data_IF_307232297891
#
_entry.id   IF_307232297891
#
_cell.length_a   1.000
_cell.length_b   1.000
_cell.length_c   1.000
_cell.angle_alpha   90.00
_cell.angle_beta   90.00
_cell.angle_gamma   90.00
#
_symmetry.space_group_name_H-M   'P 1'
#
loop_
_entity.id
_entity.type
_entity.pdbx_description
1 polymer ?
#
# COMPACT_ATOMS: atom_id res chain seq x y z
N UNK A 1 -10.88 -20.27 11.12
CA UNK A 1 -9.49 -21.19 11.32
C UNK A 1 -9.03 -20.39 9.89
N UNK A 2 -7.64 -19.52 10.10
CA UNK A 2 -6.78 -19.04 8.78
C UNK A 2 -6.42 -20.25 7.58
N UNK A 3 -7.10 -20.11 6.12
CA UNK A 3 -7.07 -21.03 5.24
C UNK A 3 -5.44 -20.87 5.33
N UNK A 4 -4.73 -22.46 5.05
CA UNK A 4 -3.23 -22.49 5.17
C UNK A 4 -3.18 -22.05 3.63
N UNK A 5 -1.63 -21.10 3.41
CA UNK A 5 -1.46 -20.53 2.25
C UNK A 5 -1.32 -22.14 1.06
N UNK A 6 -1.61 -22.14 0.09
CA UNK A 6 -1.79 -23.34 -1.33
C UNK A 6 -1.05 -22.92 -2.28
N UNK A 7 0.10 -23.95 -2.74
CA UNK A 7 1.01 -23.61 -3.61
C UNK A 7 0.08 -23.55 -5.14
N UNK A 8 -0.12 -23.15 -6.31
CA UNK A 8 -0.66 -23.69 -7.65
C UNK A 8 0.13 -24.10 -8.33
N UNK A 9 -0.17 -25.16 -8.97
CA UNK A 9 0.59 -25.92 -10.08
C UNK A 9 1.64 -25.00 -10.56
N UNK A 10 2.30 -23.69 -10.89
CA UNK A 10 2.72 -22.65 -10.66
C UNK A 10 4.24 -22.42 -9.56
N UNK A 11 3.61 -22.79 -8.53
CA UNK A 11 4.82 -22.26 -7.62
C UNK A 11 4.16 -21.29 -6.90
N UNK A 12 3.57 -20.67 -6.95
CA UNK A 12 2.67 -19.09 -6.24
C UNK A 12 2.18 -19.78 -5.25
N UNK A 13 2.45 -18.85 -3.89
CA UNK A 13 1.78 -18.91 -2.75
C UNK A 13 0.78 -17.75 -2.56
N UNK A 14 -0.46 -17.85 -2.89
CA UNK A 14 -1.54 -17.27 -2.05
C UNK A 14 -1.54 -17.21 -0.54
N UNK A 15 -1.61 -15.88 -0.05
CA UNK A 15 -1.68 -15.59 0.74
C UNK A 15 -3.23 -15.31 1.51
N UNK A 16 -3.31 -15.84 2.26
CA UNK A 16 -4.89 -15.74 2.65
C UNK A 16 -5.26 -14.63 3.13
N UNK A 17 -4.23 -13.40 4.00
CA UNK A 17 -4.34 -12.39 5.10
C UNK A 17 -5.09 -11.31 3.77
N UNK A 18 -5.33 -11.30 2.64
CA UNK A 18 -6.08 -9.94 1.83
C UNK A 18 -7.52 -10.00 1.72
N UNK A 19 -8.30 -11.16 2.70
CA UNK A 19 -9.79 -11.07 2.35
C UNK A 19 -9.97 -11.29 3.81
N UNK A 20 -9.99 -10.93 4.88
CA UNK A 20 -10.92 -10.75 5.88
C UNK A 20 -11.76 -9.97 5.48
N UNK A 21 -13.19 -10.81 5.22
CA UNK A 21 -14.33 -10.60 5.28
C UNK A 21 -15.49 -9.80 6.26
N UNK A 22 -14.91 -9.73 7.75
CA UNK A 22 -15.28 -8.90 8.56
C UNK A 22 -14.81 -7.82 8.38
N UNK A 23 -14.16 -6.77 7.62
CA UNK A 23 -13.73 -6.23 7.96
C UNK A 23 -13.77 -4.55 5.95
N UNK A 24 -14.84 -4.36 6.17
CA UNK A 24 -15.29 -3.05 5.29
C UNK A 24 -14.39 -2.34 4.46
N UNK A 25 -14.35 -1.62 3.30
CA UNK A 25 -13.52 -0.93 2.45
C UNK A 25 -12.71 -0.51 2.68
N UNK A 26 -11.62 -0.37 2.20
CA UNK A 26 -10.25 0.17 2.73
C UNK A 26 -9.38 -0.41 4.10
N UNK A 27 -9.60 -1.67 4.23
CA UNK A 27 -8.61 -1.83 6.07
C UNK A 27 -7.10 -2.38 5.24
N UNK A 28 -6.82 -2.82 4.22
CA UNK A 28 -5.75 -2.65 3.87
C UNK A 28 -4.78 -1.09 4.06
N UNK A 29 -5.65 -0.14 4.01
CA UNK A 29 -4.62 1.28 4.36
C UNK A 29 -4.44 1.75 5.42
N UNK A 30 -5.27 1.18 6.28
CA UNK A 30 -5.61 1.35 8.10
C UNK A 30 -4.31 0.40 8.01
N UNK A 31 -3.77 -1.01 8.06
CA UNK A 31 -2.51 -1.56 8.39
C UNK A 31 -0.88 -1.44 8.06
N UNK A 32 -1.16 -0.91 6.48
CA UNK A 32 0.06 -0.08 6.46
C UNK A 32 0.28 1.00 7.19
N UNK A 33 -0.72 1.70 7.48
CA UNK A 33 -0.35 3.39 8.45
C UNK A 33 -0.34 2.75 9.99
N UNK A 34 -0.31 1.07 10.22
CA UNK A 34 -0.93 1.10 11.91
C UNK A 34 0.23 1.31 12.65
N UNK A 35 1.57 1.01 12.37
CA UNK A 35 2.75 1.90 13.18
C UNK A 35 2.43 3.26 13.35
N UNK A 36 2.19 3.83 12.25
CA UNK A 36 2.31 5.46 12.11
C UNK A 36 0.98 5.83 13.15
N UNK A 37 -0.07 5.30 12.88
CA UNK A 37 -1.15 5.23 13.72
C UNK A 37 -0.83 5.26 15.22
N UNK A 38 -0.10 4.28 15.36
CA UNK A 38 0.17 3.38 17.33
C UNK A 38 1.13 4.84 17.34
N UNK A 39 2.13 5.34 16.88
CA UNK A 39 3.02 6.10 17.39
C UNK A 39 2.46 7.97 17.82
N UNK A 40 1.24 8.18 16.72
CA UNK A 40 0.72 8.97 16.68
C UNK A 40 -0.39 9.72 18.25
N UNK A 41 -1.20 8.22 18.41
CA UNK A 41 -2.11 8.17 19.19
C UNK A 41 -1.12 7.85 20.84
N UNK A 42 -0.20 7.19 20.74
CA UNK A 42 0.95 7.45 21.89
C UNK A 42 1.63 9.08 22.31
N UNK A 43 1.72 9.59 20.97
CA UNK A 43 2.01 10.92 21.17
C UNK A 43 1.10 12.03 21.19
N UNK A 44 -0.26 11.71 21.47
CA UNK A 44 -1.21 12.45 21.61
C UNK A 44 -1.91 12.12 23.51
N UNK A 45 -2.17 11.01 23.26
CA UNK A 45 -2.76 10.13 24.99
C UNK A 45 -2.07 9.67 25.88
N UNK A 46 -0.53 9.39 25.32
CA UNK A 46 0.27 8.42 26.25
C UNK A 46 0.05 7.22 26.22
N UNK A 47 0.46 6.60 26.86
CA UNK A 47 0.68 4.87 26.84
C UNK A 47 -0.53 4.37 27.18
N UNK A 48 -1.27 4.75 27.50
CA UNK A 48 -2.87 4.72 27.41
C UNK A 48 -3.71 4.32 26.66
N UNK A 49 -3.03 4.98 25.17
CA UNK A 49 -3.79 5.03 23.70
C UNK A 49 -4.79 3.49 23.75
N UNK A 50 -6.10 3.40 22.93
CA UNK A 50 -7.06 2.41 22.45
C UNK A 50 -6.50 2.17 20.88
N UNK A 51 -7.39 0.93 20.95
CA UNK A 51 -7.39 0.99 19.27
C UNK A 51 -8.13 1.59 18.89
N UNK A 52 -9.33 2.40 19.23
CA UNK A 52 -10.10 3.27 18.88
C UNK A 52 -10.03 4.12 18.34
N UNK A 53 -8.82 4.73 19.53
CA UNK A 53 -8.19 6.60 19.45
C UNK A 53 -7.35 6.29 17.74
N UNK A 54 -6.91 4.81 17.57
CA UNK A 54 -5.86 4.92 16.32
C UNK A 54 -6.89 5.14 15.11
N UNK A 55 -8.06 4.24 15.44
CA UNK A 55 -9.08 4.36 14.24
C UNK A 55 -10.10 5.75 14.17
N UNK A 56 -9.95 6.65 15.47
CA UNK A 56 -10.57 7.96 15.17
C UNK A 56 -9.68 9.26 14.10
N UNK A 57 -8.34 8.50 14.86
CA UNK A 57 -7.01 9.63 14.16
C UNK A 57 -6.86 9.22 12.52
N UNK A 58 -7.25 7.28 12.37
CA UNK A 58 -7.09 7.27 10.81
C UNK A 58 -8.26 8.21 10.16
N UNK A 59 -9.46 7.90 10.59
CA UNK A 59 -10.57 9.04 9.90
C UNK A 59 -10.34 10.32 9.93
N UNK A 60 -9.52 10.73 10.40
CA UNK A 60 -9.39 12.34 10.34
C UNK A 60 -8.48 12.47 9.53
N UNK A 61 -7.30 11.76 9.84
CA UNK A 61 -5.92 11.71 8.87
C UNK A 61 -5.96 11.26 7.00
N UNK A 62 -7.15 10.57 6.98
CA UNK A 62 -6.92 9.50 5.67
C UNK A 62 -7.14 10.24 4.51
N UNK A 63 -7.77 11.72 4.11
CA UNK A 63 -8.07 12.52 3.30
C UNK A 63 -6.91 12.82 2.99
N UNK A 64 -5.96 13.18 3.83
CA UNK A 64 -4.96 14.06 4.22
C UNK A 64 -3.47 13.31 3.74
N UNK A 65 -3.62 11.77 3.21
CA UNK A 65 -2.27 11.26 2.92
C UNK A 65 -2.32 11.30 1.18
N UNK A 66 -1.17 11.47 1.05
CA UNK A 66 -1.25 10.44 -0.41
C UNK A 66 0.07 9.61 -0.83
N UNK A 67 -0.07 8.59 -1.37
CA UNK A 67 1.13 7.75 -2.09
C UNK A 67 1.84 7.86 -3.40
N UNK A 68 2.59 7.26 -2.99
CA UNK A 68 3.76 7.03 -4.07
C UNK A 68 3.92 5.55 -4.77
N UNK A 69 3.68 5.64 -5.94
CA UNK A 69 3.69 4.28 -6.98
C UNK A 69 5.07 4.33 -7.46
N UNK A 70 5.97 2.72 -6.87
CA UNK A 70 6.87 2.60 -7.38
C UNK A 70 7.14 1.10 -8.37
N UNK A 71 7.59 1.05 -9.43
CA UNK A 71 7.88 -0.11 -10.10
C UNK A 71 9.58 -0.47 -9.77
N UNK A 72 9.90 -1.57 -9.60
CA UNK A 72 10.97 -2.28 -8.59
C UNK A 72 11.77 -2.95 -9.81
N UNK A 73 12.68 -2.25 -10.07
CA UNK A 73 13.66 -2.41 -11.95
C UNK A 73 14.64 -3.42 -11.19
N UNK A 74 15.22 -4.39 -11.46
CA UNK A 74 16.66 -5.11 -11.11
C UNK A 74 17.61 -4.22 -12.16
N UNK A 75 18.81 -3.39 -11.13
CA UNK A 75 19.66 -2.95 -11.57
C UNK A 75 20.78 -3.66 -11.24
N UNK A 76 21.71 -3.90 -12.08
CA UNK A 76 22.99 -4.63 -11.63
C UNK A 76 22.78 -5.48 -10.29
N UNK A 77 23.30 -5.21 -9.25
CA UNK A 77 23.28 -6.19 -8.18
C UNK A 77 22.21 -5.60 -6.52
N UNK A 78 21.57 -4.13 -7.24
CA UNK A 78 20.75 -3.59 -6.61
C UNK A 78 18.98 -3.52 -7.71
N UNK A 79 18.61 -2.80 -6.74
CA UNK A 79 17.15 -2.22 -7.27
C UNK A 79 16.70 -0.76 -7.83
N UNK A 80 16.36 -0.17 -8.73
CA UNK A 80 15.99 1.17 -9.07
C UNK A 80 14.77 1.01 -8.95
N UNK A 81 14.11 2.50 -8.41
CA UNK A 81 12.42 2.48 -8.23
C UNK A 81 12.28 3.61 -9.26
N UNK A 82 11.32 3.29 -10.12
CA UNK A 82 10.68 4.02 -11.02
C UNK A 82 9.30 4.52 -10.34
N UNK A 83 9.53 6.01 -10.27
CA UNK A 83 8.17 6.48 -9.67
C UNK A 83 7.05 6.81 -10.37
N UNK A 84 6.18 5.83 -10.48
CA UNK A 84 5.31 5.93 -11.75
C UNK A 84 4.28 6.67 -11.03
N UNK A 85 3.47 7.18 -10.01
CA UNK A 85 2.14 7.39 -10.51
C UNK A 85 2.32 8.02 -8.74
N UNK A 86 1.94 9.58 -8.50
CA UNK A 86 1.36 10.03 -6.99
C UNK A 86 0.20 10.27 -7.40
N UNK A 87 -0.83 10.10 -6.27
CA UNK A 87 -1.91 9.85 -5.95
C UNK A 87 -2.11 10.69 -4.34
N UNK A 88 -3.76 11.35 -4.33
CA UNK A 88 -4.01 11.54 -2.95
C UNK A 88 -5.60 10.16 -2.64
N UNK A 89 -5.12 10.15 -1.51
CA UNK A 89 -5.73 9.37 -1.24
C UNK A 89 -7.74 8.84 -1.74
N UNK A 90 -8.18 10.10 -1.58
CA UNK A 90 -9.47 10.40 -1.93
C UNK A 90 -9.70 10.07 -3.97
N UNK A 91 -8.52 9.77 -4.10
CA UNK A 91 -8.49 9.28 -5.77
C UNK A 91 -8.29 7.80 -5.83
N UNK A 92 -8.53 7.33 -4.69
CA UNK A 92 -7.95 5.94 -4.47
C UNK A 92 -9.36 5.45 -3.28
N UNK A 93 -9.96 6.05 -3.20
CA UNK A 93 -10.86 5.84 -1.89
C UNK A 93 -12.10 4.31 -2.12
N UNK A 94 -11.93 4.17 -4.03
CA UNK A 94 -12.86 2.98 -4.41
C UNK A 94 -11.59 1.69 -4.40
N UNK A 95 -10.19 1.93 -4.35
CA UNK A 95 -9.45 0.99 -4.06
C UNK A 95 -9.59 -0.37 -2.92
N UNK A 96 -10.25 -1.21 -2.73
CA UNK A 96 -10.57 -2.19 -2.06
C UNK A 96 -9.02 -3.14 -1.71
N UNK A 97 -8.78 -3.76 -2.80
CA UNK A 97 -7.03 -4.25 -3.10
C UNK A 97 -6.29 -3.76 -4.27
N UNK A 98 -4.84 -3.25 -3.46
CA UNK A 98 -4.12 -2.29 -4.74
C UNK A 98 -3.60 -3.41 -6.65
N UNK A 99 -4.05 -4.67 -5.78
CA UNK A 99 -3.37 -5.58 -6.60
C UNK A 99 -4.27 -5.66 -8.17
N UNK A 100 -5.67 -5.85 -7.95
CA UNK A 100 -5.83 -5.37 -9.43
C UNK A 100 -6.04 -4.05 -9.96
N UNK A 101 -6.12 -3.09 -8.92
CA UNK A 101 -5.65 -1.21 -9.61
C UNK A 101 -4.28 -1.48 -10.39
N UNK A 102 -3.11 -2.04 -9.52
CA UNK A 102 -2.12 -2.11 -10.24
C UNK A 102 -2.04 -3.13 -11.51
N UNK A 103 -2.44 -4.57 -11.50
CA UNK A 103 -2.54 -4.96 -12.92
C UNK A 103 -3.07 -4.23 -14.29
N UNK A 104 -4.17 -3.52 -13.98
CA UNK A 104 -5.01 -2.72 -14.59
C UNK A 104 -4.04 -1.87 -15.41
N UNK A 105 -3.93 -0.97 -14.84
CA UNK A 105 -3.03 0.26 -15.03
C UNK A 105 -1.91 0.22 -15.39
N UNK A 106 -1.09 -0.24 -15.36
CA UNK A 106 0.68 -0.96 -15.01
C UNK A 106 0.91 -1.97 -15.27
N UNK A 107 0.15 -3.18 -15.33
CA UNK A 107 0.61 -4.55 -15.82
C UNK A 107 1.61 -5.30 -15.27
N UNK A 108 2.15 -6.21 -15.41
CA UNK A 108 2.95 -7.33 -14.52
C UNK A 108 4.09 -6.57 -13.86
N UNK A 109 4.82 -7.20 -12.68
CA UNK A 109 5.42 -6.31 -12.43
C UNK A 109 5.89 -6.45 -11.09
N UNK A 110 7.09 -5.73 -10.32
CA UNK A 110 6.65 -5.54 -8.64
C UNK A 110 6.66 -4.32 -8.44
N UNK A 111 6.07 -3.71 -7.15
CA UNK A 111 5.66 -2.51 -7.67
C UNK A 111 5.82 -1.77 -5.80
N UNK A 112 5.99 -1.01 -5.25
CA UNK A 112 5.66 -0.57 -4.12
C UNK A 112 5.24 0.71 -3.89
N UNK A 113 3.94 0.43 -3.03
CA UNK A 113 3.14 1.38 -2.65
C UNK A 113 3.68 1.59 -1.10
N UNK A 114 4.02 3.51 -1.39
CA UNK A 114 4.12 4.51 0.07
C UNK A 114 3.57 5.02 0.26
N UNK A 115 2.79 5.57 1.58
CA UNK A 115 2.05 6.44 2.06
C UNK A 115 2.88 7.51 3.35
N UNK A 116 2.18 9.03 2.69
CA UNK A 116 2.65 9.90 3.37
C UNK A 116 1.26 10.65 4.12
N UNK A 117 1.58 11.37 5.10
CA UNK A 117 1.05 12.37 5.57
C UNK A 117 1.54 13.45 6.15
N UNK A 118 1.61 14.40 5.26
CA UNK A 118 1.93 15.91 5.55
C UNK A 118 3.73 15.59 5.70
N UNK A 119 4.08 15.44 4.17
CA UNK A 119 5.12 14.85 3.93
C UNK A 119 6.00 13.55 5.03
N UNK A 120 5.40 12.80 5.83
CA UNK A 120 6.10 12.14 6.93
C UNK A 120 5.03 10.74 6.30
N UNK A 121 6.42 9.83 6.25
CA UNK A 121 6.04 8.39 5.98
C UNK A 121 5.58 7.69 7.13
N UNK A 122 4.25 7.36 6.19
CA UNK A 122 3.41 6.53 7.45
C UNK A 122 3.24 4.93 6.96
N UNK A 123 3.83 4.37 6.20
CA UNK A 123 3.58 3.04 5.74
C UNK A 123 4.24 2.61 4.34
N UNK A 124 4.60 1.10 3.91
CA UNK A 124 4.75 1.01 2.55
C UNK A 124 4.14 -0.78 2.64
N UNK A 125 4.20 -1.49 1.41
CA UNK A 125 4.01 -2.33 0.80
C UNK A 125 4.85 -2.66 -0.32
N UNK A 126 4.96 -3.95 -0.73
CA UNK A 126 5.24 -4.45 -2.00
C UNK A 126 4.26 -5.39 -2.42
N UNK A 127 4.19 -5.17 -3.85
CA UNK A 127 2.79 -5.72 -4.76
C UNK A 127 3.71 -6.50 -6.00
N UNK A 128 2.77 -7.71 -6.07
CA UNK A 128 3.42 -8.41 -7.49
C UNK A 128 2.07 -8.13 -8.31
N UNK A 129 1.96 -7.73 -9.35
CA UNK A 129 0.71 -8.03 -10.49
C UNK A 129 1.91 -8.66 -11.93
N UNK A 130 0.66 -9.76 -12.53
CA UNK A 130 1.21 -10.47 -13.43
C UNK A 130 0.69 -9.70 -14.63
N UNK A 131 1.26 -10.01 -15.92
CA UNK A 131 0.76 -9.80 -17.28
C UNK A 131 1.98 -9.05 -17.82
N UNK A 132 1.94 -8.09 -18.85
CA UNK A 132 2.59 -7.36 -19.70
C UNK A 132 2.97 -6.40 -19.16
N UNK A 133 4.12 -5.49 -19.33
CA UNK A 133 4.84 -4.15 -17.88
C UNK A 133 4.14 -3.35 -18.63
N UNK A 134 2.97 -2.88 -19.00
CA UNK A 134 2.56 -1.44 -19.44
C UNK A 134 3.11 -0.30 -18.72
N UNK A 135 3.86 -0.21 -17.34
CA UNK A 135 5.16 0.49 -16.39
C UNK A 135 5.97 1.28 -17.46
N UNK A 136 6.50 0.30 -18.55
CA UNK A 136 7.62 0.58 -19.34
C UNK A 136 7.35 1.92 -20.15
N UNK A 137 6.25 2.19 -20.58
CA UNK A 137 5.79 3.41 -21.30
C UNK A 137 5.22 4.44 -20.24
N UNK A 138 5.05 4.84 -18.61
CA UNK A 138 5.01 5.49 -17.80
C UNK A 138 6.40 6.33 -18.18
N UNK A 139 5.99 7.43 -18.40
CA UNK A 139 7.02 8.35 -17.89
C UNK A 139 7.31 8.70 -16.34
N UNK A 140 8.80 8.29 -16.22
CA UNK A 140 9.09 8.43 -14.62
C UNK A 140 8.80 10.21 -14.07
N UNK A 141 7.98 10.22 -13.14
CA UNK A 141 7.70 11.47 -12.40
C UNK A 141 8.63 11.39 -11.37
N UNK A 142 8.71 12.63 -11.51
CA UNK A 142 10.02 13.49 -10.47
C UNK A 142 9.59 13.21 -8.85
N UNK A 143 10.26 12.41 -7.83
CA UNK A 143 9.95 12.23 -6.42
C UNK A 143 9.78 13.17 -4.98
N UNK A 144 10.62 14.69 -6.11
CA UNK A 144 10.26 15.84 -5.05
C UNK A 144 8.75 16.98 -5.25
N UNK A 145 8.08 15.95 -6.10
CA UNK A 145 6.59 17.04 -6.52
C UNK A 145 5.53 16.94 -4.87
#
# INVERSE_FOLDING_TARGET
MAKKPFINKYGFVEYPFLHDQRKQKNWWFYNLMEDYLKRRAKHKIGPTYTRDDCEEDFKKILAETNLKFYVLLPSGMGMEFKLIGKFKTPELIEIEDPVPYITKNYGGGKYKVNIYHQGTFCGTENYKAHGDPKWAEVEEDSPTG
#
